data_IF_817052806838
#
_entry.id   IF_817052806838
#
_cell.length_a   1.000
_cell.length_b   1.000
_cell.length_c   1.000
_cell.angle_alpha   90.00
_cell.angle_beta   90.00
_cell.angle_gamma   90.00
#
_symmetry.space_group_name_H-M   'P 1'
#
loop_
_entity.id
_entity.type
_entity.pdbx_description
1 polymer ?
#
# COMPACT_ATOMS: atom_id res chain seq x y z
N UNK A 1 -7.49 -27.21 30.06
CA UNK A 1 -8.39 -25.35 30.54
C UNK A 1 -9.22 -25.14 29.86
N UNK A 2 -10.08 -25.19 30.09
CA UNK A 2 -11.37 -24.74 29.28
C UNK A 2 -11.78 -23.37 28.91
N UNK A 3 -11.14 -22.79 27.96
CA UNK A 3 -11.96 -21.45 27.38
C UNK A 3 -13.25 -21.29 27.44
N UNK A 4 -13.55 -20.34 28.76
CA UNK A 4 -14.89 -19.47 28.77
C UNK A 4 -15.04 -19.17 27.48
N UNK A 5 -15.58 -19.21 26.74
CA UNK A 5 -15.91 -18.48 25.61
C UNK A 5 -17.28 -17.60 26.29
N UNK A 6 -17.25 -17.24 26.70
CA UNK A 6 -18.25 -16.22 27.09
C UNK A 6 -19.28 -15.29 25.83
N UNK A 7 -20.27 -15.95 26.27
CA UNK A 7 -21.37 -15.67 25.09
C UNK A 7 -21.49 -14.11 25.06
N UNK A 8 -21.02 -13.07 24.15
CA UNK A 8 -21.37 -12.07 24.09
C UNK A 8 -22.47 -11.46 23.80
N UNK A 9 -23.42 -11.00 24.28
CA UNK A 9 -24.76 -10.51 23.91
C UNK A 9 -24.94 -8.78 23.26
N UNK A 10 -24.90 -8.26 22.78
CA UNK A 10 -24.71 -6.86 22.54
C UNK A 10 -25.87 -6.29 22.70
N UNK A 11 -26.67 -5.24 23.48
CA UNK A 11 -27.42 -4.63 23.38
C UNK A 11 -27.88 -4.17 22.36
N UNK A 12 -29.39 -3.99 22.02
CA UNK A 12 -29.85 -3.25 20.72
C UNK A 12 -29.47 -1.41 20.62
N UNK A 13 -28.93 -1.14 21.63
CA UNK A 13 -28.04 0.14 21.64
C UNK A 13 -26.61 -0.08 21.22
N UNK A 14 -25.84 -0.87 21.77
CA UNK A 14 -24.34 -1.49 21.29
C UNK A 14 -24.38 -1.76 19.90
N UNK A 15 -25.59 -2.40 19.37
CA UNK A 15 -25.83 -2.47 18.14
C UNK A 15 -26.07 -1.04 17.39
N UNK A 16 -26.65 -0.74 17.47
CA UNK A 16 -27.05 0.88 16.72
C UNK A 16 -25.56 1.53 16.60
N UNK A 17 -25.64 1.76 17.82
CA UNK A 17 -23.91 2.43 17.56
C UNK A 17 -22.47 2.15 16.78
N UNK A 18 -22.19 0.41 17.30
CA UNK A 18 -21.12 -0.12 16.54
C UNK A 18 -21.70 -0.06 14.92
N UNK A 19 -23.11 -0.11 14.65
CA UNK A 19 -23.71 0.13 12.98
C UNK A 19 -23.11 1.88 12.71
N UNK A 20 -23.79 2.15 13.30
CA UNK A 20 -22.85 3.83 12.94
C UNK A 20 -21.56 4.35 13.20
N UNK A 21 -20.75 3.47 13.96
CA UNK A 21 -19.33 4.12 13.98
C UNK A 21 -18.81 2.91 12.33
N UNK A 22 -18.70 2.47 11.91
CA UNK A 22 -18.81 1.45 11.12
C UNK A 22 -19.57 1.96 9.76
N UNK A 23 -20.20 2.81 9.63
CA UNK A 23 -21.01 3.48 8.65
C UNK A 23 -20.14 4.58 8.72
N UNK A 24 -19.30 5.56 9.30
CA UNK A 24 -18.55 6.65 9.51
C UNK A 24 -17.62 6.29 9.23
N UNK A 25 -16.43 5.23 9.57
CA UNK A 25 -15.52 4.65 9.24
C UNK A 25 -15.25 4.41 7.94
N UNK A 26 -16.57 3.52 7.55
CA UNK A 26 -16.54 3.50 5.80
C UNK A 26 -16.07 4.62 5.22
N UNK A 27 -16.58 5.71 5.66
CA UNK A 27 -17.04 7.09 4.67
C UNK A 27 -15.42 8.26 4.22
N UNK A 28 -14.56 7.34 5.21
CA UNK A 28 -13.00 7.94 4.85
C UNK A 28 -12.79 7.31 4.07
N UNK A 29 -12.70 5.93 3.97
CA UNK A 29 -12.71 5.16 2.89
C UNK A 29 -13.25 5.20 1.17
N UNK A 30 -14.69 5.56 1.38
CA UNK A 30 -15.45 6.22 0.43
C UNK A 30 -14.65 7.61 -0.14
N UNK A 31 -14.63 8.40 0.72
CA UNK A 31 -13.89 9.92 0.47
C UNK A 31 -12.75 9.55 -0.15
N UNK A 32 -12.05 8.57 0.27
CA UNK A 32 -10.59 8.38 -0.78
C UNK A 32 -10.76 8.07 -1.96
N UNK A 33 -11.82 7.10 -2.46
CA UNK A 33 -12.14 6.60 -3.28
C UNK A 33 -12.66 7.34 -4.24
N UNK A 34 -13.48 8.71 -3.96
CA UNK A 34 -14.07 9.72 -4.59
C UNK A 34 -13.40 10.82 -5.16
N UNK A 35 -12.56 11.13 -4.04
CA UNK A 35 -11.60 12.11 -4.44
C UNK A 35 -10.63 11.75 -5.58
N UNK A 36 -9.93 10.12 -5.71
CA UNK A 36 -8.94 9.25 -6.42
C UNK A 36 -10.68 9.84 -8.00
N UNK A 37 -11.92 9.40 -7.89
CA UNK A 37 -12.49 9.41 -9.31
C UNK A 37 -13.03 10.99 -9.47
N UNK A 38 -12.81 12.41 -8.92
CA UNK A 38 -12.69 13.20 -9.48
C UNK A 38 -11.69 13.91 -9.55
N UNK A 39 -10.34 13.21 -8.92
CA UNK A 39 -9.04 13.54 -9.64
C UNK A 39 -9.04 13.01 -11.38
N UNK A 40 -9.96 11.99 -11.42
CA UNK A 40 -9.58 10.98 -12.74
C UNK A 40 -10.47 12.02 -13.74
N UNK A 41 -11.81 12.90 -13.57
CA UNK A 41 -12.58 13.50 -14.03
C UNK A 41 -11.77 14.57 -14.51
N UNK A 42 -11.12 15.16 -13.42
CA UNK A 42 -10.45 16.16 -14.15
C UNK A 42 -9.50 16.17 -14.99
N UNK A 43 -8.93 15.02 -14.50
CA UNK A 43 -7.19 14.93 -15.50
C UNK A 43 -8.43 14.49 -17.20
N UNK A 44 -9.34 14.30 -17.38
CA UNK A 44 -10.49 13.70 -18.18
C UNK A 44 -11.16 14.84 -19.59
N UNK A 45 -11.11 16.09 -18.28
CA UNK A 45 -11.75 17.45 -18.21
C UNK A 45 -11.26 18.78 -18.81
N UNK A 46 -10.21 19.07 -17.49
CA UNK A 46 -9.26 20.11 -17.88
C UNK A 46 -7.60 19.95 -18.97
N UNK A 47 -7.33 20.75 -19.62
CA UNK A 47 -6.24 21.24 -20.16
C UNK A 47 -4.76 20.46 -19.13
N UNK A 48 -3.68 19.52 -19.39
CA UNK A 48 -2.49 19.73 -18.91
C UNK A 48 -2.20 19.94 -17.85
N UNK A 49 -2.26 21.67 -18.09
CA UNK A 49 -1.61 22.64 -17.95
C UNK A 49 -2.69 23.00 -16.32
N UNK A 50 -3.87 23.18 -16.52
CA UNK A 50 -4.65 23.90 -15.55
C UNK A 50 -5.22 22.32 -14.51
N UNK A 51 -4.95 21.05 -14.68
CA UNK A 51 -4.69 20.00 -13.83
C UNK A 51 -3.68 20.10 -12.78
N UNK A 52 -2.26 20.74 -13.43
CA UNK A 52 -1.12 20.62 -12.72
C UNK A 52 -1.25 21.76 -11.52
N UNK A 53 -1.46 22.79 -12.15
CA UNK A 53 -2.29 24.01 -11.25
C UNK A 53 -2.70 23.61 -9.85
N UNK A 54 -3.86 22.88 -10.58
CA UNK A 54 -4.97 22.77 -9.72
C UNK A 54 -4.12 21.85 -8.67
N UNK A 55 -3.77 20.93 -8.97
CA UNK A 55 -3.03 19.67 -8.04
C UNK A 55 -1.35 20.26 -7.32
N UNK A 56 -1.39 21.60 -7.76
CA UNK A 56 0.09 21.61 -7.36
C UNK A 56 -0.35 23.15 -6.08
N UNK A 57 -1.45 23.94 -6.19
CA UNK A 57 -1.97 25.09 -5.77
C UNK A 57 -3.46 25.12 -5.15
N UNK A 58 -4.23 24.52 -5.23
CA UNK A 58 -5.63 24.23 -4.85
C UNK A 58 -6.24 23.33 -3.58
N UNK A 59 -5.12 21.77 -4.19
CA UNK A 59 -5.39 20.91 -3.07
C UNK A 59 -4.90 20.96 -1.95
N UNK A 60 -5.05 20.14 -0.93
CA UNK A 60 -4.75 20.06 0.36
C UNK A 60 -3.70 19.31 0.68
N UNK A 61 -3.30 18.62 -0.80
CA UNK A 61 -1.82 18.08 -0.94
C UNK A 61 -1.02 17.97 -2.24
N UNK A 62 0.24 17.34 -2.25
CA UNK A 62 1.06 17.30 -3.01
C UNK A 62 0.62 16.27 -4.37
N UNK A 63 1.13 16.61 -5.44
CA UNK A 63 0.94 15.91 -6.79
C UNK A 63 1.03 14.01 -6.72
N UNK A 64 2.20 13.98 -5.78
CA UNK A 64 2.50 12.73 -5.70
C UNK A 64 1.31 11.83 -4.48
N UNK A 65 0.48 12.60 -3.72
CA UNK A 65 -0.55 11.89 -3.15
C UNK A 65 -1.58 11.96 -4.06
N UNK A 66 -2.01 13.40 -5.17
CA UNK A 66 -2.98 12.86 -6.15
C UNK A 66 -2.65 11.65 -7.59
N UNK A 67 -1.42 11.36 -7.81
CA UNK A 67 -0.98 9.88 -8.32
C UNK A 67 -1.39 8.65 -7.32
N UNK A 68 -0.91 8.47 -6.38
CA UNK A 68 -1.74 7.67 -5.60
C UNK A 68 -3.14 7.58 -5.34
N UNK A 69 -3.74 8.52 -5.15
CA UNK A 69 -5.25 7.80 -5.36
C UNK A 69 -5.95 7.89 -6.41
N UNK A 70 -5.27 8.60 -7.74
CA UNK A 70 -5.89 8.19 -8.74
C UNK A 70 -5.29 6.49 -9.12
N UNK A 71 -4.28 5.92 -8.77
CA UNK A 71 -3.82 4.59 -8.90
C UNK A 71 -4.99 3.73 -7.98
N UNK A 72 -5.27 4.34 -6.69
CA UNK A 72 -6.00 3.47 -6.11
C UNK A 72 -7.99 3.21 -6.88
N UNK A 73 -8.53 5.07 -7.24
CA UNK A 73 -9.10 4.70 -7.86
C UNK A 73 -9.43 4.13 -9.04
N UNK A 74 -8.55 3.82 -9.64
CA UNK A 74 -8.67 2.96 -10.85
C UNK A 74 -8.16 1.51 -10.91
N UNK A 75 -8.31 1.16 -9.41
CA UNK A 75 -7.52 -0.14 -9.34
C UNK A 75 -9.28 -0.94 -9.58
N UNK A 76 -9.81 -1.59 -9.57
CA UNK A 76 -11.41 -2.51 -9.58
C UNK A 76 -11.27 -2.93 -8.98
N UNK A 77 -10.26 -3.90 -7.99
CA UNK A 77 -10.22 -4.25 -6.97
C UNK A 77 -10.93 -4.16 -5.59
N UNK A 78 -10.46 -2.55 -5.80
CA UNK A 78 -10.80 -1.20 -4.40
C UNK A 78 -11.80 -0.95 -4.49
N UNK A 79 -12.40 -0.56 -6.08
CA UNK A 79 -13.49 -0.10 -6.08
C UNK A 79 -14.97 -1.22 -6.37
N UNK A 80 -14.43 -2.44 -5.84
CA UNK A 80 -15.47 -2.88 -6.21
C UNK A 80 -15.84 -2.96 -4.26
N UNK A 81 -17.70 -2.70 -4.62
CA UNK A 81 -18.28 -2.58 -3.62
C UNK A 81 -18.15 -3.60 -2.71
N UNK A 82 -18.17 -5.23 -3.11
CA UNK A 82 -18.06 -6.35 -2.41
C UNK A 82 -16.89 -6.72 -1.15
N UNK A 83 -15.62 -5.72 -1.84
CA UNK A 83 -14.31 -5.67 -1.21
C UNK A 83 -14.37 -4.53 -0.22
N UNK A 84 -14.92 -3.55 -0.51
CA UNK A 84 -14.57 -2.33 0.41
C UNK A 84 -14.77 -2.89 2.10
N UNK A 85 -15.45 -3.94 2.08
CA UNK A 85 -16.06 -4.27 4.18
C UNK A 85 -14.25 -4.73 4.14
N UNK A 86 -13.26 -5.14 3.52
CA UNK A 86 -12.22 -5.97 3.81
C UNK A 86 -11.26 -4.73 3.68
N UNK A 87 -11.31 -3.47 3.32
CA UNK A 87 -10.41 -2.44 3.15
C UNK A 87 -9.74 -1.83 4.13
N UNK A 88 -8.65 -1.44 4.40
CA UNK A 88 -8.12 -0.43 5.26
C UNK A 88 -8.61 1.42 4.94
N UNK A 89 -9.60 1.96 5.78
CA UNK A 89 -9.81 3.21 5.28
C UNK A 89 -8.24 4.09 5.47
N UNK A 90 -7.24 3.58 4.95
CA UNK A 90 -6.10 4.61 4.69
C UNK A 90 -5.58 4.52 3.31
N UNK A 91 -5.38 5.94 2.69
CA UNK A 91 -4.75 5.94 1.52
C UNK A 91 -3.14 5.63 1.39
N UNK A 92 -2.67 5.47 1.95
CA UNK A 92 -1.29 4.97 1.99
C UNK A 92 -0.97 3.02 1.98
N UNK A 93 -2.00 2.48 2.85
CA UNK A 93 -2.25 1.06 3.05
C UNK A 93 -2.95 0.85 1.71
N UNK A 94 -4.24 1.42 1.02
CA UNK A 94 -4.67 1.07 0.11
C UNK A 94 -3.20 1.17 -1.62
N UNK A 95 -3.19 2.11 -1.69
CA UNK A 95 -1.94 2.35 -2.09
C UNK A 95 -1.03 1.40 -2.49
N UNK A 96 -0.43 0.58 -1.23
CA UNK A 96 0.43 -0.62 -1.74
C UNK A 96 0.00 -1.83 -2.04
N UNK A 97 -1.67 -2.04 -1.79
CA UNK A 97 -2.53 -2.80 -2.42
C UNK A 97 -2.08 -2.62 -3.89
N UNK A 98 -2.41 -1.91 -4.56
CA UNK A 98 -2.44 -1.88 -6.03
C UNK A 98 -0.90 -2.25 -6.83
N UNK A 99 -0.30 -2.72 -5.71
CA UNK A 99 0.69 -3.75 -6.22
C UNK A 99 0.42 -4.81 -6.92
N UNK A 100 -0.32 -5.23 -5.72
CA UNK A 100 -0.97 -6.46 -6.05
C UNK A 100 -0.76 -7.29 -7.04
N UNK A 101 -0.56 -8.80 -7.85
CA UNK A 101 -1.34 -9.21 -8.69
C UNK A 101 -3.01 -8.86 -8.10
N UNK A 102 -3.53 -9.81 -9.67
CA UNK A 102 -4.97 -10.19 -9.01
C UNK A 102 -5.28 -11.39 -8.36
N UNK A 103 -4.35 -12.75 -8.67
CA UNK A 103 -4.02 -14.05 -7.72
C UNK A 103 -3.95 -13.21 -6.36
N UNK A 104 -2.76 -13.01 -6.33
CA UNK A 104 -2.02 -12.50 -4.81
C UNK A 104 -3.08 -12.08 -3.82
N UNK A 105 -4.08 -10.65 -4.85
CA UNK A 105 -5.17 -9.83 -4.30
C UNK A 105 -5.83 -10.89 -3.56
N UNK A 106 -6.98 -11.88 -4.55
CA UNK A 106 -7.86 -12.43 -3.94
C UNK A 106 -6.86 -13.77 -3.08
N UNK A 107 -6.16 -13.98 -2.86
CA UNK A 107 -5.50 -14.87 -2.20
C UNK A 107 -5.46 -14.27 -0.55
N UNK A 108 -4.89 -13.19 -0.61
CA UNK A 108 -5.06 -12.55 0.91
C UNK A 108 -6.24 -11.82 1.41
N UNK A 109 -7.38 -11.81 -0.07
CA UNK A 109 -8.64 -11.47 0.86
C UNK A 109 -9.20 -13.21 1.43
N UNK A 110 -9.10 -14.16 0.95
CA UNK A 110 -9.23 -15.64 0.97
C UNK A 110 -8.72 -16.12 2.17
N UNK A 111 -7.45 -15.85 2.47
CA UNK A 111 -7.06 -16.11 3.66
C UNK A 111 -7.05 -14.91 4.91
N UNK A 112 -7.61 -13.65 5.04
CA UNK A 112 -8.29 -12.88 5.56
C UNK A 112 -6.63 -11.89 6.26
N UNK A 113 -5.93 -11.88 5.26
CA UNK A 113 -4.75 -11.16 5.45
C UNK A 113 -5.07 -9.94 5.14
N UNK A 114 -5.93 -9.47 3.93
CA UNK A 114 -6.02 -8.25 3.78
C UNK A 114 -7.52 -7.43 4.95
N UNK A 115 -7.72 -6.43 5.63
CA UNK A 115 -8.68 -6.25 6.29
C UNK A 115 -8.18 -4.84 7.16
N UNK A 116 -9.19 -4.53 7.68
CA UNK A 116 -9.72 -2.92 7.95
C UNK A 116 -8.33 -2.37 8.71
N UNK A 117 -8.10 -3.47 9.70
CA UNK A 117 -7.39 -2.90 10.78
C UNK A 117 -5.71 -2.64 9.94
N UNK A 118 -5.30 -3.58 8.96
CA UNK A 118 -4.07 -3.81 8.74
C UNK A 118 -3.39 -2.21 7.91
N UNK A 119 -1.97 -2.81 8.79
CA UNK A 119 -1.18 -1.30 8.59
C UNK A 119 -0.54 -1.78 6.94
N UNK A 120 -0.24 -0.34 6.70
CA UNK A 120 0.99 -0.24 5.95
C UNK A 120 2.31 -1.40 5.49
N UNK A 121 2.53 -1.25 7.12
CA UNK A 121 3.47 -2.22 6.86
C UNK A 121 3.45 -3.50 6.54
N UNK A 122 2.38 -4.08 6.87
CA UNK A 122 1.79 -5.67 6.49
C UNK A 122 1.07 -5.73 4.87
N UNK A 123 0.61 -4.34 4.69
CA UNK A 123 0.46 -4.86 3.58
C UNK A 123 1.60 -4.45 2.63
N UNK A 124 2.80 -3.68 2.87
CA UNK A 124 4.30 -4.23 2.29
C UNK A 124 4.63 -5.11 1.90
N UNK A 125 4.06 -5.61 3.27
CA UNK A 125 4.88 -7.86 3.08
C UNK A 125 4.47 -8.63 2.13
N UNK A 126 3.01 -8.19 1.50
CA UNK A 126 2.41 -8.79 0.54
C UNK A 126 2.74 -8.36 -0.93
N UNK A 127 3.84 -7.55 -0.73
CA UNK A 127 4.30 -7.40 -2.35
C UNK A 127 5.22 -7.61 -2.42
N UNK A 128 6.03 -7.93 -3.93
CA UNK A 128 7.43 -8.21 -4.30
C UNK A 128 8.29 -7.23 -3.78
N UNK A 129 7.52 -5.87 -4.00
CA UNK A 129 8.60 -4.96 -3.45
C UNK A 129 9.04 -5.00 -2.69
N UNK A 130 8.70 -5.77 -1.51
CA UNK A 130 9.87 -5.53 0.28
C UNK A 130 10.39 -6.51 -0.41
N UNK A 131 10.30 -8.03 -0.81
CA UNK A 131 11.34 -8.71 -0.83
C UNK A 131 12.77 -8.28 -1.70
N UNK A 132 12.50 -7.18 -3.15
CA UNK A 132 13.43 -6.86 -3.68
C UNK A 132 14.32 -5.12 -3.11
N UNK A 133 13.21 -4.42 -2.26
CA UNK A 133 14.21 -4.13 -0.98
C UNK A 133 14.82 -4.18 -0.14
N UNK A 134 14.52 -5.25 0.63
CA UNK A 134 15.00 -5.95 1.21
C UNK A 134 16.69 -6.61 0.91
N UNK A 135 16.64 -7.08 0.23
CA UNK A 135 17.77 -7.49 -1.06
C UNK A 135 18.78 -6.29 -1.13
N UNK A 136 18.28 -4.82 -1.53
CA UNK A 136 19.41 -3.95 -1.25
C UNK A 136 19.97 -3.47 -0.33
N UNK A 137 19.39 -3.65 0.95
CA UNK A 137 19.69 -3.00 2.34
C UNK A 137 20.96 -4.04 2.52
N UNK A 138 21.04 -5.49 2.75
CA UNK A 138 22.11 -6.63 2.75
C UNK A 138 23.89 -5.55 1.96
N UNK A 139 24.58 -5.48 3.23
CA UNK A 139 25.68 -4.73 2.97
C UNK A 139 26.36 -5.53 1.98
N UNK A 140 27.20 -5.13 0.98
CA UNK A 140 27.87 -6.14 -0.14
C UNK A 140 28.79 -6.46 0.25
N UNK A 141 29.57 -7.52 1.37
CA UNK A 141 30.18 -8.07 2.06
C UNK A 141 31.62 -8.22 0.87
N UNK A 142 32.32 -6.80 1.05
CA UNK A 142 33.40 -7.18 0.17
C UNK A 142 34.38 -7.66 0.88
N UNK A 143 34.99 -9.06 0.23
CA UNK A 143 35.61 -10.09 0.85
C UNK A 143 37.25 -9.73 0.23
N UNK A 144 38.42 -9.29 1.88
CA UNK A 144 39.13 -8.89 1.34
C UNK A 144 39.99 -10.52 1.86
N UNK A 145 40.09 -11.22 0.60
CA UNK A 145 41.55 -12.33 0.90
C UNK A 145 42.60 -11.42 -0.55
N UNK A 146 43.47 -11.34 -0.22
CA UNK A 146 44.50 -12.09 0.97
C UNK A 146 46.01 -11.89 0.59
N UNK A 147 46.87 -11.13 0.98
CA UNK A 147 47.80 -10.94 0.62
C UNK A 147 49.28 -12.22 0.50
N UNK A 148 49.42 -12.75 -0.47
CA UNK A 148 51.39 -13.08 -0.22
C UNK A 148 51.63 -13.04 -2.30
N UNK A 149 52.82 -12.95 -2.63
CA UNK A 149 54.00 -12.50 -1.85
C UNK A 149 54.84 -13.96 -2.26
N UNK A 150 55.35 -13.67 -3.53
CA UNK A 150 56.78 -14.09 -4.27
C UNK A 150 56.98 -14.38 -5.70
N UNK A 151 57.72 -13.77 -6.47
CA UNK A 151 59.45 -13.47 -5.78
C UNK A 151 59.75 -13.51 -7.81
N UNK A 152 61.05 -12.67 -7.55
CA UNK A 152 62.18 -12.54 -8.43
C UNK A 152 62.34 -13.37 -9.54
N UNK A 153 62.57 -12.65 -11.02
CA UNK A 153 63.81 -12.70 -11.84
C UNK A 153 62.92 -11.85 -12.97
N UNK A 154 63.81 -10.46 -13.89
CA UNK A 154 65.25 -10.75 -13.91
C UNK A 154 65.33 -10.33 -15.40
N UNK A 155 66.13 -9.48 -16.46
CA UNK A 155 66.81 -9.41 -17.05
C UNK A 155 65.22 -8.66 -17.90
N UNK A 156 65.99 -7.53 -19.10
CA UNK A 156 66.96 -6.69 -19.48
C UNK A 156 66.23 -6.12 -20.93
N UNK A 157 66.91 -4.90 -21.07
CA UNK A 157 67.17 -3.98 -22.50
C UNK A 157 66.44 -4.49 -23.46
N UNK A 158 65.71 -3.55 -24.19
CA UNK A 158 66.15 -2.18 -25.02
C UNK A 158 65.04 -1.06 -25.07
#
# INVERSE_FOLDING_TARGET
MAKIVTLYKPTRQVQTIAKQITLAWHSALEGILEAGRLLNDAHETLEPKAWLDMVNNDLPFERRTAEKLLKISSDKRLTKRTHLKYLPPRWTTLHELTYLSDSQFKNAIEARKIHPDMERKEAESLTARNKRRAQKKKPVVISKNGTKGNGSNGAQIF
#
